data_IF_661349738260
#
_entry.id   IF_661349738260
#
_cell.length_a   1.000
_cell.length_b   1.000
_cell.length_c   1.000
_cell.angle_alpha   90.00
_cell.angle_beta   90.00
_cell.angle_gamma   90.00
#
_symmetry.space_group_name_H-M   'P 1'
#
loop_
_entity.id
_entity.type
_entity.pdbx_description
1 polymer ?
#
# COMPACT_ATOMS: atom_id res chain seq x y z
N UNK A 1 19.46 -14.18 4.89
CA UNK A 1 19.26 -14.48 3.70
C UNK A 1 20.42 -14.29 2.93
N UNK A 2 21.61 -14.20 3.71
CA UNK A 2 23.10 -14.11 3.14
C UNK A 2 23.38 -15.56 3.06
N UNK A 3 23.16 -16.08 4.15
CA UNK A 3 22.79 -17.62 4.39
C UNK A 3 22.20 -18.51 2.96
N UNK A 4 21.22 -18.21 2.83
CA UNK A 4 20.78 -18.64 1.60
C UNK A 4 20.59 -18.35 0.71
N UNK A 5 21.85 -17.48 0.31
CA UNK A 5 22.24 -16.94 -1.26
C UNK A 5 23.34 -17.79 -1.21
N UNK A 6 24.20 -18.54 -0.42
CA UNK A 6 24.85 -18.95 -0.36
C UNK A 6 24.81 -20.46 -0.79
N UNK A 7 23.50 -20.74 -0.48
CA UNK A 7 23.02 -22.18 -0.59
C UNK A 7 22.39 -22.32 -2.84
N UNK A 8 22.68 -21.45 -3.13
CA UNK A 8 22.43 -21.35 -4.73
C UNK A 8 23.36 -21.93 -5.17
N UNK A 9 22.85 -22.70 -6.42
CA UNK A 9 23.63 -23.13 -7.18
C UNK A 9 23.86 -22.42 -8.49
N UNK A 10 24.57 -21.35 -8.65
CA UNK A 10 24.17 -20.05 -9.73
C UNK A 10 24.46 -20.75 -11.13
N UNK A 11 25.08 -21.90 -11.17
CA UNK A 11 25.72 -22.46 -12.62
C UNK A 11 24.22 -23.59 -12.45
N UNK A 12 23.57 -24.29 -12.06
CA UNK A 12 22.59 -25.05 -12.10
C UNK A 12 21.39 -24.46 -13.25
N UNK A 13 20.99 -25.20 -14.16
CA UNK A 13 20.05 -25.13 -15.10
C UNK A 13 18.67 -24.80 -14.10
N UNK A 14 18.40 -25.24 -13.14
CA UNK A 14 17.35 -25.02 -12.32
C UNK A 14 17.31 -23.14 -11.15
N UNK A 15 18.43 -22.87 -11.18
CA UNK A 15 18.70 -21.86 -11.02
C UNK A 15 17.94 -20.54 -10.50
N UNK A 16 16.79 -20.25 -11.58
CA UNK A 16 15.75 -19.27 -11.36
C UNK A 16 14.34 -20.67 -10.46
N UNK A 17 14.10 -21.51 -10.48
CA UNK A 17 13.38 -22.42 -9.55
C UNK A 17 13.50 -22.34 -8.21
N UNK A 18 14.75 -22.87 -8.32
CA UNK A 18 15.37 -22.63 -6.63
C UNK A 18 15.64 -20.82 -5.81
N UNK A 19 15.60 -19.67 -6.94
CA UNK A 19 15.34 -18.37 -6.70
C UNK A 19 13.83 -18.41 -6.39
N UNK A 20 13.12 -18.56 -7.38
CA UNK A 20 11.89 -18.67 -6.77
C UNK A 20 11.17 -19.09 -5.60
N UNK A 21 12.11 -20.25 -4.80
CA UNK A 21 11.32 -21.37 -4.05
C UNK A 21 12.02 -20.46 -2.81
N UNK A 22 13.41 -19.73 -2.94
CA UNK A 22 14.12 -19.01 -1.96
C UNK A 22 13.16 -17.89 -2.00
N UNK A 23 12.68 -17.20 -2.84
CA UNK A 23 12.22 -15.89 -2.68
C UNK A 23 11.27 -16.09 -1.77
N UNK A 24 9.76 -17.10 -2.69
CA UNK A 24 8.50 -17.50 -2.04
C UNK A 24 8.57 -17.56 0.13
N UNK A 25 9.36 -18.62 0.02
CA UNK A 25 10.02 -18.55 1.90
C UNK A 25 10.64 -17.17 2.22
N UNK A 26 11.28 -16.21 1.58
CA UNK A 26 11.46 -15.35 1.62
C UNK A 26 10.32 -14.17 2.57
N UNK A 27 9.34 -14.66 1.62
CA UNK A 27 7.85 -13.74 1.50
C UNK A 27 7.30 -13.94 2.90
N UNK A 28 7.18 -15.94 2.94
CA UNK A 28 6.16 -16.54 3.70
C UNK A 28 6.32 -15.95 5.32
N UNK A 29 8.01 -16.22 5.36
CA UNK A 29 8.93 -15.65 6.46
C UNK A 29 8.46 -14.00 7.03
N UNK A 30 8.57 -13.44 6.28
CA UNK A 30 8.21 -12.06 6.37
C UNK A 30 6.85 -11.58 6.81
N UNK A 31 5.47 -12.25 6.33
CA UNK A 31 4.46 -12.38 6.79
C UNK A 31 4.22 -12.76 8.00
N UNK A 32 4.86 -14.04 7.77
CA UNK A 32 4.62 -14.30 9.57
C UNK A 32 4.79 -13.67 10.60
N UNK A 33 6.59 -13.26 10.54
CA UNK A 33 6.64 -12.55 11.28
C UNK A 33 6.29 -10.77 11.45
N UNK A 34 5.54 -10.38 10.60
CA UNK A 34 4.65 -8.60 10.63
C UNK A 34 3.06 -9.53 11.30
N UNK A 35 2.93 -10.73 11.12
CA UNK A 35 1.65 -10.89 11.54
C UNK A 35 1.79 -11.08 13.23
N UNK A 36 3.01 -11.70 13.66
CA UNK A 36 3.25 -11.89 15.20
C UNK A 36 3.58 -10.63 15.50
N UNK A 37 4.74 -9.98 14.66
CA UNK A 37 4.45 -8.52 16.02
C UNK A 37 4.44 -7.38 15.35
N UNK A 38 3.74 -7.03 14.34
CA UNK A 38 3.90 -5.86 13.20
C UNK A 38 4.96 -5.63 12.56
N UNK A 39 6.07 -6.13 13.25
CA UNK A 39 7.41 -5.73 12.68
C UNK A 39 7.95 -6.13 10.95
N UNK A 40 8.44 -4.77 10.48
CA UNK A 40 8.74 -5.32 8.87
C UNK A 40 10.58 -5.46 9.13
N UNK A 41 10.83 -6.28 8.13
CA UNK A 41 12.01 -6.58 8.15
C UNK A 41 12.73 -5.68 7.28
N UNK A 42 13.98 -5.25 8.58
CA UNK A 42 14.41 -3.56 7.72
C UNK A 42 15.33 -3.97 6.66
N UNK A 43 14.72 -3.06 5.61
CA UNK A 43 14.74 -3.57 4.08
C UNK A 43 16.44 -2.29 4.33
N UNK A 44 17.61 -2.99 4.09
CA UNK A 44 19.05 -2.50 4.20
C UNK A 44 19.34 -2.00 2.62
N UNK A 45 18.62 -0.52 2.56
CA UNK A 45 19.16 0.15 1.60
C UNK A 45 20.42 1.10 2.56
N UNK A 46 21.55 0.70 2.31
CA UNK A 46 22.78 1.46 2.84
C UNK A 46 22.74 2.95 2.77
N UNK A 47 21.61 3.50 2.07
CA UNK A 47 21.96 4.98 1.57
C UNK A 47 20.55 5.60 2.57
N UNK A 48 19.77 4.26 3.46
CA UNK A 48 18.95 4.99 4.09
C UNK A 48 18.44 4.07 5.60
N UNK A 49 19.14 4.78 6.61
CA UNK A 49 19.25 3.86 7.72
C UNK A 49 18.06 3.72 8.35
N UNK A 50 17.46 4.60 8.01
CA UNK A 50 15.95 4.67 8.63
C UNK A 50 15.14 3.02 8.80
N UNK A 51 14.80 3.02 9.74
CA UNK A 51 14.05 1.40 9.70
C UNK A 51 12.54 1.65 8.89
N UNK A 52 12.12 0.68 8.56
CA UNK A 52 10.85 0.78 7.41
C UNK A 52 9.79 1.07 8.69
N UNK A 53 9.36 0.63 9.81
CA UNK A 53 8.10 1.51 10.66
C UNK A 53 8.48 2.65 11.22
N UNK A 54 9.87 3.40 11.24
CA UNK A 54 9.76 4.93 11.52
C UNK A 54 9.80 5.71 9.76
N UNK A 55 9.86 5.06 8.54
CA UNK A 55 9.78 5.41 7.22
C UNK A 55 8.16 5.46 7.05
N UNK A 56 7.05 4.55 7.73
CA UNK A 56 6.13 4.33 7.69
C UNK A 56 5.17 5.15 8.60
N UNK A 57 5.76 5.16 9.67
CA UNK A 57 5.19 6.84 11.09
C UNK A 57 5.74 7.80 10.26
N UNK A 58 6.48 7.99 9.72
CA UNK A 58 6.92 9.72 8.91
C UNK A 58 6.17 9.40 7.78
N UNK A 59 5.71 8.82 7.00
CA UNK A 59 4.42 8.38 5.78
C UNK A 59 3.41 9.08 6.31
N UNK A 60 2.54 8.23 7.61
CA UNK A 60 1.40 8.89 7.81
C UNK A 60 1.55 10.32 8.78
N UNK A 61 2.73 10.71 9.00
CA UNK A 61 2.48 12.22 10.10
C UNK A 61 2.24 13.30 8.94
N UNK A 62 2.33 13.10 7.47
CA UNK A 62 2.23 13.75 6.64
C UNK A 62 0.75 13.70 6.29
N UNK A 63 -0.33 13.23 7.30
CA UNK A 63 -1.43 12.92 6.78
C UNK A 63 -2.35 13.48 8.17
N UNK A 64 -1.88 14.72 8.43
CA UNK A 64 -2.40 15.53 9.45
C UNK A 64 -3.76 15.27 10.11
N UNK A 65 -5.05 15.11 9.05
CA UNK A 65 -5.77 14.83 9.26
C UNK A 65 -6.70 13.61 9.58
N UNK A 66 -5.90 12.61 9.20
CA UNK A 66 -6.29 11.31 9.23
C UNK A 66 -6.24 10.91 10.63
N UNK A 67 -5.29 10.80 11.69
CA UNK A 67 -5.60 10.60 12.99
C UNK A 67 -7.02 11.19 13.55
N UNK A 68 -7.27 12.47 13.34
CA UNK A 68 -8.49 13.29 14.08
C UNK A 68 -10.01 12.36 13.17
N UNK A 69 -9.89 12.02 12.22
CA UNK A 69 -10.97 11.61 11.20
C UNK A 69 -11.24 10.43 11.34
N UNK A 70 -10.09 9.20 11.53
CA UNK A 70 -9.90 7.42 11.27
C UNK A 70 -8.98 7.54 12.74
N UNK A 71 -9.15 7.84 13.97
CA UNK A 71 -8.06 7.63 14.79
C UNK A 71 -7.85 6.18 15.11
N UNK A 72 -8.88 5.17 14.67
CA UNK A 72 -9.21 3.44 15.43
C UNK A 72 -8.17 2.90 14.12
N UNK A 73 -8.66 3.23 12.76
CA UNK A 73 -7.42 2.57 11.73
C UNK A 73 -5.74 3.59 12.20
N UNK A 74 -5.89 4.52 12.22
CA UNK A 74 -4.75 5.25 12.14
C UNK A 74 -3.54 4.30 13.42
N UNK A 75 -4.49 4.10 14.58
CA UNK A 75 -3.99 3.29 15.59
C UNK A 75 -3.29 2.12 15.30
N UNK A 76 -4.21 1.18 14.88
CA UNK A 76 -4.40 0.14 13.87
C UNK A 76 -3.11 -0.41 12.77
N UNK A 77 -2.86 0.75 11.73
CA UNK A 77 -1.86 0.82 10.93
C UNK A 77 -0.66 1.12 11.63
N UNK A 78 -0.32 1.40 12.94
CA UNK A 78 0.52 2.28 13.62
C UNK A 78 1.16 0.64 14.31
N UNK A 79 0.34 -0.17 14.98
CA UNK A 79 0.22 -0.94 16.00
C UNK A 79 0.25 -2.08 15.39
N UNK A 80 -0.48 -2.20 14.26
CA UNK A 80 -0.71 -3.81 13.74
C UNK A 80 0.18 -5.25 14.61
N UNK A 81 -0.32 -6.38 14.95
CA UNK A 81 -1.72 -6.95 14.82
C UNK A 81 -2.41 -6.16 16.11
N UNK A 82 -1.95 -5.15 16.79
CA UNK A 82 -2.65 -4.91 18.08
C UNK A 82 -3.85 -3.96 17.77
N UNK A 83 -4.59 -3.57 18.70
CA UNK A 83 -5.56 -2.32 18.85
C UNK A 83 -6.29 -2.61 17.15
N UNK A 84 -6.56 -3.97 16.85
CA UNK A 84 -7.70 -3.82 15.87
C UNK A 84 -8.92 -3.93 15.98
N UNK A 85 -9.31 -2.76 14.66
CA UNK A 85 -10.98 -2.02 15.24
C UNK A 85 -12.15 -3.14 15.29
N UNK A 86 -12.92 -3.14 15.50
CA UNK A 86 -13.86 -4.31 15.42
C UNK A 86 -14.68 -4.80 13.68
N UNK A 87 -15.22 -3.36 13.71
CA UNK A 87 -15.63 -3.11 11.88
C UNK A 87 -14.00 -3.48 10.70
N UNK A 88 -13.71 -4.35 11.50
CA UNK A 88 -12.09 -4.36 10.64
C UNK A 88 -12.26 -5.54 9.93
N UNK A 89 -11.70 -5.76 8.33
CA UNK A 89 -11.32 -6.96 7.80
C UNK A 89 -10.17 -7.07 6.99
N UNK A 90 -9.05 -7.80 7.20
CA UNK A 90 -7.50 -7.58 6.43
C UNK A 90 -7.16 -8.72 6.03
N UNK A 91 -6.84 -8.24 5.02
CA UNK A 91 -5.90 -9.72 3.75
C UNK A 91 -4.64 -9.57 3.60
N UNK A 92 -3.61 -10.31 3.23
CA UNK A 92 -2.77 -10.27 2.44
C UNK A 92 -2.31 -10.64 1.08
N UNK A 93 -1.95 -9.93 0.32
CA UNK A 93 -1.62 -10.00 -1.36
C UNK A 93 -0.62 -9.91 -1.96
N UNK A 94 -0.19 -10.27 -2.96
CA UNK A 94 1.07 -9.67 -3.94
C UNK A 94 0.26 -9.56 -5.15
N UNK A 95 1.26 -8.55 -5.64
CA UNK A 95 0.65 -8.19 -7.16
C UNK A 95 2.63 -7.92 -8.03
N UNK A 96 2.47 -8.18 -9.25
CA UNK A 96 3.37 -7.54 -10.42
C UNK A 96 2.43 -6.30 -10.75
N UNK A 97 3.69 -5.08 -10.21
CA UNK A 97 3.14 -3.49 -11.00
C UNK A 97 4.24 -3.31 -11.84
N UNK A 98 4.40 -2.94 -13.11
CA UNK A 98 5.00 -2.24 -13.83
C UNK A 98 4.83 -0.81 -14.15
N UNK A 99 6.09 -0.17 -13.27
CA UNK A 99 6.12 1.61 -13.27
C UNK A 99 7.26 1.96 -14.79
N UNK A 100 6.93 1.47 -15.74
CA UNK A 100 7.77 1.17 -16.94
C UNK A 100 9.14 1.55 -17.30
N UNK A 101 9.80 0.90 -16.11
CA UNK A 101 11.26 0.57 -15.87
C UNK A 101 11.43 -0.59 -16.05
N UNK A 102 11.58 -1.50 -14.78
CA UNK A 102 11.67 -3.16 -14.03
C UNK A 102 10.05 -3.15 -13.53
N UNK A 103 9.75 -4.67 -13.93
CA UNK A 103 8.42 -5.18 -13.30
C UNK A 103 8.81 -5.14 -11.57
N UNK A 104 8.21 -4.75 -11.16
CA UNK A 104 8.17 -4.43 -9.44
C UNK A 104 7.35 -5.55 -8.37
N UNK A 105 7.61 -6.41 -8.07
CA UNK A 105 6.79 -6.94 -6.89
C UNK A 105 6.54 -6.24 -5.87
N UNK A 106 5.14 -6.16 -5.33
CA UNK A 106 4.73 -5.97 -4.08
C UNK A 106 4.00 -6.70 -3.23
N UNK A 107 4.33 -6.89 -2.10
CA UNK A 107 3.81 -7.49 -0.83
C UNK A 107 2.57 -6.26 -0.13
N UNK A 108 1.48 -6.50 0.18
CA UNK A 108 1.04 -5.39 0.65
C UNK A 108 0.03 -6.35 1.82
N UNK A 109 -0.47 -5.55 2.75
CA UNK A 109 -1.47 -5.55 3.60
C UNK A 109 -2.79 -4.50 3.27
N UNK A 110 -3.73 -5.29 3.14
CA UNK A 110 -5.23 -4.48 2.87
C UNK A 110 -6.26 -4.60 3.96
N UNK A 111 -6.65 -3.21 4.40
CA UNK A 111 -7.41 -3.46 5.52
C UNK A 111 -7.97 -2.89 5.31
N UNK A 112 -9.82 -3.10 5.34
CA UNK A 112 -10.89 -2.69 5.11
C UNK A 112 -11.61 -2.39 6.21
N UNK A 113 -12.23 -0.72 6.50
CA UNK A 113 -12.59 -0.46 7.83
C UNK A 113 -13.48 0.12 7.66
N UNK A 114 -14.80 0.30 8.41
CA UNK A 114 -16.06 1.07 8.83
C UNK A 114 -16.10 1.88 10.24
N UNK A 115 -16.52 3.08 9.93
CA UNK A 115 -16.76 3.74 11.39
C UNK A 115 -18.15 3.06 11.42
N UNK A 116 -18.51 3.18 12.83
CA UNK A 116 -19.75 3.08 13.21
C UNK A 116 -21.01 4.14 13.16
N UNK A 117 -21.72 3.86 12.64
CA UNK A 117 -23.06 4.83 12.94
C UNK A 117 -23.67 5.05 11.53
N UNK A 118 -24.79 5.94 11.40
CA UNK A 118 -25.60 6.27 10.18
C UNK A 118 -24.64 6.64 8.81
N UNK A 119 -23.86 7.27 9.28
CA UNK A 119 -22.66 8.10 8.37
C UNK A 119 -21.44 7.62 8.12
N UNK A 120 -21.39 5.71 8.04
CA UNK A 120 -20.44 5.26 7.93
C UNK A 120 -19.73 5.48 7.09
N UNK A 121 -18.23 5.81 7.01
CA UNK A 121 -17.10 6.37 6.60
C UNK A 121 -16.08 4.90 6.34
N UNK A 122 -16.15 4.56 4.82
CA UNK A 122 -15.88 3.39 4.43
C UNK A 122 -14.11 3.21 3.79
N UNK A 123 -13.30 2.98 4.86
CA UNK A 123 -12.11 2.84 4.30
C UNK A 123 -11.02 2.22 4.06
N UNK A 124 -10.61 1.72 3.19
CA UNK A 124 -9.57 1.10 2.29
C UNK A 124 -8.05 1.24 2.41
N UNK A 125 -7.25 0.95 3.77
CA UNK A 125 -6.05 1.01 3.62
C UNK A 125 -4.80 -0.27 2.54
N UNK A 126 -4.34 0.57 1.83
CA UNK A 126 -3.06 -0.99 1.15
C UNK A 126 -1.56 -0.23 1.85
N UNK A 127 -1.04 -0.75 2.57
CA UNK A 127 -0.02 -0.82 3.28
C UNK A 127 1.10 -1.82 2.96
N UNK A 128 1.97 -1.24 1.90
CA UNK A 128 3.14 -2.02 1.32
C UNK A 128 3.79 -2.90 2.21
N UNK A 129 4.31 -3.93 2.47
CA UNK A 129 5.11 -4.58 3.27
C UNK A 129 6.35 -5.22 2.87
N UNK A 130 6.92 -5.06 1.29
CA UNK A 130 8.28 -5.38 0.41
C UNK A 130 7.53 -4.51 -0.47
N UNK A 131 8.65 -4.29 -1.29
CA UNK A 131 9.00 -4.26 -2.81
C UNK A 131 10.11 -4.62 -3.28
N UNK A 132 10.49 -5.78 -4.48
CA UNK A 132 11.93 -5.54 -5.31
C UNK A 132 12.36 -4.63 -5.55
N UNK A 133 11.67 -3.24 -5.99
CA UNK A 133 12.42 -1.92 -6.30
C UNK A 133 11.53 -0.73 -6.28
N UNK A 134 12.53 0.12 -6.40
CA UNK A 134 11.89 1.56 -6.20
C UNK A 134 11.38 2.14 -4.89
N UNK A 135 10.46 1.43 -4.52
CA UNK A 135 9.97 1.63 -3.29
C UNK A 135 10.51 1.27 -1.67
N UNK A 136 10.66 1.83 -0.76
CA UNK A 136 11.33 1.94 0.53
C UNK A 136 9.62 1.40 1.41
N UNK A 137 8.43 2.36 1.25
CA UNK A 137 7.48 2.39 1.62
C UNK A 137 6.04 2.83 1.11
N UNK A 138 5.00 2.28 1.21
CA UNK A 138 3.86 3.03 0.73
C UNK A 138 2.42 2.97 1.29
N UNK A 139 1.76 3.60 1.00
CA UNK A 139 0.10 3.43 1.85
C UNK A 139 -0.67 4.53 0.64
N UNK A 140 -1.21 3.55 0.64
CA UNK A 140 -2.31 3.78 -0.62
C UNK A 140 -3.94 4.12 0.55
N UNK A 141 -4.48 4.91 0.31
CA UNK A 141 -5.49 5.16 1.33
C UNK A 141 -6.81 5.53 0.40
N UNK A 142 -7.98 5.25 0.55
CA UNK A 142 -9.27 5.17 0.06
C UNK A 142 -10.53 5.25 0.83
N UNK A 143 -11.41 6.51 0.63
CA UNK A 143 -12.39 6.35 1.85
C UNK A 143 -13.78 6.69 0.48
N UNK A 144 -14.84 6.45 1.05
CA UNK A 144 -16.20 6.23 0.76
C UNK A 144 -16.99 6.98 2.30
N UNK A 145 -17.08 8.47 1.54
CA UNK A 145 -17.70 9.13 2.50
C UNK A 145 -18.98 9.41 2.22
N UNK A 146 -20.21 8.77 2.85
CA UNK A 146 -21.70 9.58 2.80
C UNK A 146 -21.54 11.04 2.34
N UNK A 147 -22.51 11.37 1.04
CA UNK A 147 -22.67 12.84 1.27
C UNK A 147 -24.59 12.82 0.88
N UNK A 148 -25.43 13.42 2.11
CA UNK A 148 -26.70 13.54 1.50
C UNK A 148 -26.56 15.14 0.85
N UNK A 149 -27.29 15.35 -0.62
CA UNK A 149 -27.38 16.65 -1.35
C UNK A 149 -28.49 17.57 -0.48
N UNK A 150 -28.91 18.53 -0.81
CA UNK A 150 -30.11 19.53 -0.40
C UNK A 150 -31.20 19.07 -1.17
N UNK A 151 -30.84 18.00 -2.26
CA UNK A 151 -31.91 17.35 -3.13
C UNK A 151 -32.61 16.30 -2.75
N UNK A 152 -31.85 15.79 -1.49
CA UNK A 152 -32.06 14.02 -1.08
C UNK A 152 -31.60 13.42 -1.73
N UNK A 153 -31.40 13.43 -2.68
CA UNK A 153 -29.89 12.23 -3.27
C UNK A 153 -29.07 11.66 -2.35
N UNK A 154 -28.84 10.35 -2.48
CA UNK A 154 -28.09 9.99 -1.65
C UNK A 154 -26.62 9.32 -2.46
N UNK A 155 -25.58 10.04 -2.40
CA UNK A 155 -24.01 9.66 -2.70
C UNK A 155 -23.24 9.58 -2.15
N UNK A 156 -21.77 9.07 -2.37
CA UNK A 156 -20.85 9.65 -1.63
C UNK A 156 -19.38 10.37 -2.35
N UNK A 157 -18.63 10.55 -1.36
CA UNK A 157 -17.08 10.73 -2.46
C UNK A 157 -16.22 9.75 -2.03
N UNK A 158 -15.63 9.37 -3.38
CA UNK A 158 -14.65 8.85 -3.92
C UNK A 158 -13.06 9.45 -3.21
N UNK A 159 -12.85 9.13 -2.05
CA UNK A 159 -11.21 9.98 -1.85
C UNK A 159 -10.11 9.28 -1.68
N UNK A 160 -9.21 9.51 -3.19
CA UNK A 160 -7.50 8.66 -2.48
C UNK A 160 -6.57 9.64 -2.26
N UNK A 161 -5.69 9.01 -1.57
CA UNK A 161 -4.15 9.91 -1.34
C UNK A 161 -3.57 8.35 -1.34
N UNK A 162 -2.66 8.55 -2.09
CA UNK A 162 -1.23 7.98 -2.34
C UNK A 162 -0.08 8.90 -2.09
N UNK A 163 0.47 7.81 -0.98
CA UNK A 163 2.01 8.49 -0.31
C UNK A 163 3.16 7.26 -0.97
N UNK A 164 4.18 7.82 -0.57
CA UNK A 164 5.32 6.79 -1.00
C UNK A 164 6.78 7.43 -0.60
N UNK A 165 7.95 6.98 0.23
CA UNK A 165 8.97 6.92 -0.02
C UNK A 165 9.76 5.94 -0.66
N UNK A 166 10.94 6.53 -1.40
CA UNK A 166 11.51 6.57 -2.64
C UNK A 166 13.19 6.69 -2.79
N UNK A 167 13.88 5.04 -2.55
CA UNK A 167 15.47 5.88 -2.55
C UNK A 167 15.68 6.25 -3.97
N UNK A 168 16.67 7.04 -3.85
CA UNK A 168 17.12 7.86 -5.07
C UNK A 168 16.60 9.20 -5.57
N UNK A 169 15.70 9.44 -5.27
CA UNK A 169 14.96 10.79 -5.74
C UNK A 169 15.34 11.67 -5.15
N UNK A 170 16.99 12.01 -4.70
CA UNK A 170 17.95 12.95 -4.46
C UNK A 170 18.50 13.40 -5.23
N UNK A 171 18.57 14.56 -5.10
CA UNK A 171 19.80 15.65 -6.33
C UNK A 171 18.97 15.91 -7.43
N UNK A 172 19.72 16.33 -8.81
CA UNK A 172 19.30 17.03 -10.19
C UNK A 172 18.38 15.94 -10.74
N UNK A 173 18.82 14.61 -10.94
CA UNK A 173 18.21 13.19 -11.30
C UNK A 173 17.32 13.19 -11.01
N UNK A 174 17.20 12.71 -9.27
CA UNK A 174 16.52 12.40 -8.09
C UNK A 174 14.85 13.37 -8.91
N UNK A 175 15.26 15.04 -8.96
CA UNK A 175 13.63 15.74 -9.29
C UNK A 175 13.56 15.68 -10.65
N UNK A 176 13.90 14.87 -11.30
CA UNK A 176 13.30 15.08 -12.94
C UNK A 176 12.71 13.35 -12.84
N UNK A 177 13.58 12.56 -11.82
CA UNK A 177 12.62 11.16 -11.61
C UNK A 177 11.44 11.60 -11.11
N UNK A 178 11.22 12.17 -9.83
CA UNK A 178 10.28 12.38 -9.31
C UNK A 178 9.04 13.05 -9.64
N UNK A 179 9.56 13.70 -10.84
CA UNK A 179 8.49 14.98 -11.34
C UNK A 179 7.33 13.78 -12.39
N UNK A 180 8.49 12.59 -13.00
CA UNK A 180 7.95 11.69 -13.92
C UNK A 180 6.99 10.21 -13.72
N UNK A 181 7.42 10.54 -11.91
CA UNK A 181 6.57 9.29 -10.84
C UNK A 181 5.56 9.97 -10.28
N UNK A 182 5.58 11.26 -10.40
CA UNK A 182 4.40 11.99 -10.05
C UNK A 182 3.35 12.04 -11.04
N UNK A 183 3.20 12.63 -12.24
CA UNK A 183 2.75 12.81 -13.45
C UNK A 183 2.57 11.85 -13.85
N UNK A 184 2.81 10.44 -14.02
CA UNK A 184 2.32 8.90 -13.91
C UNK A 184 1.43 8.38 -12.84
N UNK A 185 1.97 8.88 -11.73
CA UNK A 185 1.23 8.25 -10.09
C UNK A 185 -0.22 8.77 -10.79
N UNK A 186 -0.29 10.01 -10.89
CA UNK A 186 -1.79 11.29 -11.11
C UNK A 186 -2.45 10.79 -11.97
N UNK A 187 -1.73 10.64 -13.61
CA UNK A 187 -2.39 9.82 -14.51
C UNK A 187 -3.04 8.90 -14.15
N UNK A 188 -2.40 7.80 -13.58
CA UNK A 188 -3.05 6.52 -13.21
C UNK A 188 -4.19 6.25 -12.19
N UNK A 189 -4.01 7.32 -11.32
CA UNK A 189 -5.24 7.40 -10.20
C UNK A 189 -6.81 8.00 -11.06
N UNK A 190 -6.25 9.57 -12.03
CA UNK A 190 -7.37 9.91 -12.47
C UNK A 190 -8.39 8.30 -13.70
N UNK A 191 -7.59 7.74 -14.17
CA UNK A 191 -7.74 6.43 -14.73
C UNK A 191 -9.03 5.65 -14.01
N UNK A 192 -8.03 5.07 -12.80
CA UNK A 192 -8.84 4.52 -11.80
C UNK A 192 -9.95 4.78 -11.50
N UNK A 193 -9.86 6.19 -11.16
CA UNK A 193 -11.29 6.58 -10.39
C UNK A 193 -12.22 6.96 -11.63
N UNK A 194 -12.25 7.20 -12.78
CA UNK A 194 -12.83 7.34 -13.86
C UNK A 194 -13.51 6.18 -14.13
N UNK A 195 -12.61 5.33 -13.99
CA UNK A 195 -13.27 3.80 -14.65
C UNK A 195 -14.11 2.89 -13.00
N UNK A 196 -13.61 3.58 -12.36
CA UNK A 196 -14.75 3.33 -10.77
C UNK A 196 -15.94 4.12 -11.02
N UNK A 197 -16.31 5.49 -11.47
CA UNK A 197 -17.42 6.23 -11.63
C UNK A 197 -18.19 5.94 -12.89
N UNK A 198 -17.59 5.34 -13.94
CA UNK A 198 -18.69 4.69 -14.70
C UNK A 198 -19.20 3.36 -14.50
N UNK A 199 -18.07 2.14 -14.12
CA UNK A 199 -18.54 1.20 -13.67
C UNK A 199 -19.96 1.29 -12.34
N UNK A 200 -19.80 2.44 -11.54
CA UNK A 200 -20.80 2.35 -10.78
C UNK A 200 -22.33 2.85 -11.21
N UNK A 201 -22.34 4.19 -12.44
CA UNK A 201 -22.98 4.67 -13.45
C UNK A 201 -23.87 3.78 -13.73
N UNK A 202 -22.80 2.54 -14.74
CA UNK A 202 -23.66 1.71 -15.46
C UNK A 202 -24.32 0.58 -14.17
N UNK A 203 -23.84 0.04 -13.26
CA UNK A 203 -24.94 -0.84 -12.62
C UNK A 203 -26.43 -0.23 -12.16
N UNK A 204 -26.07 1.14 -11.53
CA UNK A 204 -27.63 2.26 -11.25
C UNK A 204 -28.48 1.99 -12.60
N UNK A 205 -28.00 2.30 -13.93
CA UNK A 205 -28.72 2.58 -14.67
C UNK A 205 -29.13 0.93 -15.45
N UNK A 206 -28.69 -0.14 -14.84
CA UNK A 206 -29.60 -1.34 -15.54
C UNK A 206 -30.61 -1.84 -14.41
N UNK A 207 -30.66 -0.86 -13.07
CA UNK A 207 -31.55 -1.86 -12.38
C UNK A 207 -33.03 -1.39 -12.30
N UNK A 208 -33.19 0.49 -13.36
CA UNK A 208 -34.65 0.74 -13.66
C UNK A 208 -34.98 0.07 -15.22
#
# INVERSE_FOLDING_TARGET
MEAARASLQWNSPDIAEQVTILAKRGIVRLLKEYQQDGDLLPYRDKRDPMPPAEQFRSLLSHLELFPRYLPDLNRYLLQYPNSRPEETQDFFYWERVNFGLKPTIRVNHAIIYRTSGPEAVHALAMKQLYATHYFQTALDLSFCVPSSTVSGENGFYLITVKGSRQAGLTGVKGGLLRKVVVTRTRESLERALNSIRENLEHRTGSQE
#
